data_IF_175261366221
#
_entry.id   IF_175261366221
#
_cell.length_a   1.000
_cell.length_b   1.000
_cell.length_c   1.000
_cell.angle_alpha   90.00
_cell.angle_beta   90.00
_cell.angle_gamma   90.00
#
_symmetry.space_group_name_H-M   'P 1'
#
loop_
_entity.id
_entity.type
_entity.pdbx_description
1 polymer ?
#
# COMPACT_ATOMS: atom_id res chain seq x y z
N UNK A 1 -9.85 1.51 -39.55
CA UNK A 1 -10.90 1.58 -38.51
C UNK A 1 -10.34 1.25 -37.34
N UNK A 2 -10.75 2.55 -36.74
CA UNK A 2 -10.77 2.03 -35.09
C UNK A 2 -11.26 0.96 -34.54
N UNK A 3 -10.69 0.30 -33.86
CA UNK A 3 -11.46 -1.16 -33.17
C UNK A 3 -12.33 -0.84 -32.47
N UNK A 4 -13.47 -0.61 -32.19
CA UNK A 4 -14.68 -0.74 -31.49
C UNK A 4 -15.06 -1.71 -30.37
N UNK A 5 -14.64 -1.33 -29.41
CA UNK A 5 -14.63 -2.27 -27.89
C UNK A 5 -15.74 -2.43 -27.48
N UNK A 6 -16.41 -3.85 -27.33
CA UNK A 6 -17.72 -4.19 -26.99
C UNK A 6 -17.67 -3.57 -25.24
N UNK A 7 -18.78 -2.99 -24.56
CA UNK A 7 -18.96 -2.61 -23.24
C UNK A 7 -18.16 -3.49 -22.74
N UNK A 8 -17.90 -4.95 -22.23
CA UNK A 8 -17.17 -5.89 -21.54
C UNK A 8 -15.62 -5.44 -21.38
N UNK A 9 -15.50 -5.72 -22.71
CA UNK A 9 -13.61 -4.94 -23.25
C UNK A 9 -13.59 -3.49 -22.45
N UNK A 10 -14.31 -2.78 -22.44
CA UNK A 10 -14.03 -1.09 -22.16
C UNK A 10 -14.05 -1.44 -20.64
N UNK A 11 -14.47 -2.10 -19.99
CA UNK A 11 -14.70 -2.70 -18.56
C UNK A 11 -13.70 -3.34 -18.19
N UNK A 12 -12.80 -4.11 -19.01
CA UNK A 12 -11.02 -4.80 -19.00
C UNK A 12 -10.27 -3.68 -18.75
N UNK A 13 -10.48 -2.63 -19.96
CA UNK A 13 -9.20 -1.85 -20.51
C UNK A 13 -9.60 -0.54 -19.48
N UNK A 14 -10.87 -0.41 -18.95
CA UNK A 14 -11.16 0.64 -17.63
C UNK A 14 -10.33 -0.20 -16.64
N UNK A 15 -10.52 -1.09 -16.42
CA UNK A 15 -9.75 -1.70 -14.90
C UNK A 15 -8.32 -1.83 -15.13
N UNK A 16 -7.60 -2.05 -16.36
CA UNK A 16 -6.38 -2.02 -16.16
C UNK A 16 -5.89 -0.71 -16.43
N UNK A 17 -6.54 0.08 -17.00
CA UNK A 17 -5.99 1.75 -16.35
C UNK A 17 -6.11 2.20 -15.48
N UNK A 18 -7.11 1.47 -14.51
CA UNK A 18 -7.25 1.79 -13.46
C UNK A 18 -5.90 1.82 -12.44
N UNK A 19 -4.91 0.97 -12.81
CA UNK A 19 -4.07 0.94 -11.67
C UNK A 19 -3.29 2.35 -11.46
N UNK A 20 -2.94 2.53 -9.88
CA UNK A 20 -2.75 1.24 -8.45
C UNK A 20 -4.30 0.83 -7.99
N UNK A 21 -5.10 1.43 -8.40
CA UNK A 21 -6.61 0.99 -8.06
C UNK A 21 -6.93 2.28 -7.18
N UNK A 22 -6.65 3.13 -7.30
CA UNK A 22 -6.65 4.63 -6.19
C UNK A 22 -5.81 4.80 -5.07
N UNK A 23 -5.07 5.67 -5.08
CA UNK A 23 -4.30 5.56 -4.06
C UNK A 23 -4.77 6.39 -3.05
N UNK A 24 -4.61 6.17 -1.98
CA UNK A 24 -4.83 6.60 -0.69
C UNK A 24 -4.66 8.48 -0.61
N UNK A 25 -5.24 8.97 0.07
CA UNK A 25 -5.20 10.86 0.46
C UNK A 25 -4.72 10.81 1.27
N UNK A 26 -4.75 10.12 2.47
CA UNK A 26 -3.75 9.93 3.59
C UNK A 26 -3.60 8.53 4.55
N UNK A 27 -3.03 8.48 5.51
CA UNK A 27 -2.92 7.36 6.31
C UNK A 27 -4.01 7.03 6.88
N UNK A 28 -4.09 5.58 6.47
CA UNK A 28 -5.49 4.92 7.54
C UNK A 28 -5.41 3.81 8.18
N UNK A 29 -6.24 3.09 9.03
CA UNK A 29 -6.35 1.86 9.14
C UNK A 29 -7.41 1.30 8.06
N UNK A 30 -7.45 0.37 7.65
CA UNK A 30 -8.63 -0.39 6.97
C UNK A 30 -9.00 -1.35 7.98
N UNK A 31 -9.94 -1.53 7.81
CA UNK A 31 -10.90 -1.84 9.42
C UNK A 31 -12.41 -2.50 8.65
N UNK A 32 -12.51 -4.26 8.50
CA UNK A 32 -13.08 -4.16 7.74
C UNK A 32 -13.95 -3.98 6.35
N UNK A 33 -12.71 -3.64 5.80
CA UNK A 33 -13.02 -2.96 4.59
C UNK A 33 -13.66 -1.61 4.42
N UNK A 34 -13.71 -0.77 5.21
CA UNK A 34 -13.82 0.42 4.99
C UNK A 34 -12.34 1.32 5.77
N UNK A 35 -12.21 2.33 5.40
CA UNK A 35 -11.23 3.30 5.58
C UNK A 35 -11.35 4.07 6.91
N UNK A 36 -10.48 3.99 7.68
CA UNK A 36 -10.56 5.06 9.11
C UNK A 36 -9.01 6.24 9.00
N UNK A 37 -9.03 7.38 8.65
CA UNK A 37 -7.92 8.23 8.44
C UNK A 37 -6.91 8.12 10.04
N UNK A 38 -5.66 7.61 9.98
CA UNK A 38 -4.75 7.80 10.17
C UNK A 38 -4.47 9.62 10.56
N UNK A 39 -3.78 10.42 11.75
CA UNK A 39 -3.10 11.64 11.70
C UNK A 39 -1.93 11.06 12.01
N UNK A 40 -1.58 10.41 13.01
CA UNK A 40 -0.01 9.89 13.35
C UNK A 40 -0.44 8.22 13.96
N UNK A 41 0.64 7.75 13.46
CA UNK A 41 0.69 5.60 13.56
C UNK A 41 1.59 5.64 14.29
N UNK A 42 1.30 4.53 15.79
CA UNK A 42 1.89 4.67 16.67
C UNK A 42 2.58 2.93 16.42
N UNK A 43 4.07 2.78 15.76
CA UNK A 43 4.53 1.28 15.76
C UNK A 43 4.65 1.05 17.20
N UNK A 44 4.82 1.68 18.36
CA UNK A 44 5.18 1.05 19.50
C UNK A 44 3.86 1.08 20.45
N UNK A 45 2.51 1.42 20.20
CA UNK A 45 1.28 1.12 20.93
C UNK A 45 0.24 1.85 19.54
N UNK A 46 -0.03 0.46 18.54
CA UNK A 46 -0.70 0.84 17.37
C UNK A 46 -2.28 1.17 17.81
N UNK A 47 -2.92 1.10 19.39
CA UNK A 47 -3.43 1.51 19.57
C UNK A 47 -3.91 2.92 20.32
N UNK A 48 -2.85 3.60 20.82
CA UNK A 48 -2.78 4.61 21.13
C UNK A 48 -2.45 5.99 19.64
N UNK A 49 -2.52 5.03 18.41
CA UNK A 49 -2.49 5.99 17.10
C UNK A 49 -3.52 6.89 17.34
N UNK A 50 -2.87 8.14 16.30
CA UNK A 50 -4.06 9.36 16.36
C UNK A 50 -5.12 9.43 15.09
N UNK A 51 -6.02 9.10 15.49
CA UNK A 51 -7.21 9.09 14.52
C UNK A 51 -7.55 10.58 14.37
N UNK A 52 -7.81 10.78 12.88
CA UNK A 52 -8.24 11.81 12.02
C UNK A 52 -10.05 11.99 12.05
N UNK A 53 -10.36 12.03 13.46
CA UNK A 53 -11.65 12.60 13.64
C UNK A 53 -12.01 14.27 13.35
N UNK A 54 -13.61 13.98 12.72
CA UNK A 54 -13.88 15.44 13.25
C UNK A 54 -14.13 16.33 14.10
N UNK A 55 -13.75 16.18 15.40
CA UNK A 55 -14.06 16.54 16.71
C UNK A 55 -12.80 16.57 17.32
N UNK A 56 -12.25 16.02 17.69
CA UNK A 56 -10.69 15.81 18.27
C UNK A 56 -10.08 14.85 18.03
N UNK A 57 -8.64 15.08 18.03
CA UNK A 57 -7.74 13.68 18.00
C UNK A 57 -8.43 12.72 18.70
N UNK A 58 -8.40 11.27 18.38
CA UNK A 58 -8.73 10.63 19.92
C UNK A 58 -8.02 9.53 19.74
N UNK A 59 -7.23 8.44 20.49
CA UNK A 59 -6.68 7.53 19.82
C UNK A 59 -7.42 6.12 19.21
N UNK A 60 -7.17 5.19 18.09
CA UNK A 60 -7.69 4.16 18.02
C UNK A 60 -8.21 3.56 18.89
N UNK A 61 -7.97 2.89 20.53
CA UNK A 61 -9.04 2.66 20.98
C UNK A 61 -9.99 3.12 21.34
N UNK A 62 -9.52 4.48 21.91
CA UNK A 62 -11.08 5.16 21.69
C UNK A 62 -12.25 5.81 20.53
N UNK A 63 -11.74 5.61 19.25
CA UNK A 63 -12.54 5.79 18.25
C UNK A 63 -13.26 4.44 17.72
N UNK A 64 -12.50 3.41 18.16
CA UNK A 64 -13.17 1.88 18.45
C UNK A 64 -13.92 1.42 19.34
N UNK A 65 -13.92 1.82 20.63
CA UNK A 65 -14.20 1.47 22.23
C UNK A 65 -16.14 0.89 21.66
N UNK A 66 -16.94 1.56 21.30
CA UNK A 66 -18.12 1.16 21.04
C UNK A 66 -18.41 0.50 19.96
N UNK A 67 -17.79 0.33 18.85
CA UNK A 67 -17.48 -0.68 17.79
C UNK A 67 -17.54 -2.17 17.81
N UNK A 68 -18.55 -2.86 16.88
CA UNK A 68 -17.99 -4.21 17.09
C UNK A 68 -16.79 -4.80 16.60
N UNK A 69 -15.76 -4.38 16.52
CA UNK A 69 -14.58 -4.30 16.19
C UNK A 69 -13.65 -4.67 17.12
N UNK A 70 -13.15 -5.87 17.12
CA UNK A 70 -12.12 -6.03 18.08
C UNK A 70 -10.89 -5.38 17.98
N UNK A 71 -10.72 -4.00 18.27
CA UNK A 71 -9.30 -3.31 18.10
C UNK A 71 -7.97 -4.03 18.92
N UNK A 72 -8.02 -4.39 19.85
CA UNK A 72 -6.81 -5.33 20.55
C UNK A 72 -6.14 -5.87 19.55
N UNK A 73 -6.37 -6.51 18.52
CA UNK A 73 -5.65 -7.56 17.77
C UNK A 73 -4.78 -6.31 16.32
N UNK A 74 -5.51 -5.18 16.60
CA UNK A 74 -4.58 -3.65 16.38
C UNK A 74 -2.88 -4.11 16.87
N UNK A 75 -2.77 -4.39 17.94
CA UNK A 75 -1.27 -4.38 19.24
C UNK A 75 -0.75 -5.52 18.78
N UNK A 76 -1.21 -6.72 17.60
CA UNK A 76 -0.22 -7.59 17.61
C UNK A 76 0.49 -7.39 16.37
N UNK A 77 1.72 -7.93 16.68
CA UNK A 77 2.93 -7.96 15.92
C UNK A 77 3.32 -7.88 14.55
N UNK A 78 3.70 -6.74 13.89
CA UNK A 78 3.27 -6.44 12.48
C UNK A 78 4.43 -6.49 12.01
N UNK A 79 4.52 -6.89 10.43
CA UNK A 79 5.88 -6.74 9.72
C UNK A 79 5.22 -5.71 8.73
N UNK A 80 6.32 -4.51 8.78
CA UNK A 80 6.65 -3.27 7.96
C UNK A 80 6.37 -3.90 6.16
N UNK A 81 5.15 -3.85 5.12
CA UNK A 81 5.61 -3.97 4.02
C UNK A 81 5.64 -2.97 3.30
N UNK A 82 6.46 -2.37 2.43
CA UNK A 82 6.40 -1.04 1.71
C UNK A 82 5.06 -1.39 0.52
N UNK A 83 4.53 -0.46 -0.14
CA UNK A 83 3.69 -0.62 -0.79
C UNK A 83 4.53 0.27 -2.00
N UNK A 84 4.57 -0.66 -3.18
CA UNK A 84 5.23 -0.10 -4.57
C UNK A 84 4.17 0.36 -5.22
N UNK A 85 3.14 -0.11 -5.09
CA UNK A 85 2.22 -0.17 -6.58
C UNK A 85 0.67 -0.21 -4.98
N UNK A 86 -0.27 -1.49 -6.17
CA UNK A 86 -1.71 -1.48 -5.08
C UNK A 86 -2.19 -1.92 -4.13
N UNK A 87 -0.92 -2.57 -2.73
CA UNK A 87 -0.90 -2.80 -1.61
C UNK A 87 -1.12 -1.97 -0.38
N UNK A 88 -1.28 -0.44 -1.24
CA UNK A 88 -1.84 0.71 -0.85
C UNK A 88 -2.96 0.63 -0.63
N UNK A 89 -3.84 0.40 -1.99
CA UNK A 89 -5.47 0.57 -2.38
C UNK A 89 -6.50 -0.36 -1.55
N UNK A 90 -7.18 0.35 -0.68
CA UNK A 90 -8.47 -0.21 -0.33
C UNK A 90 -8.85 -1.00 -0.73
N UNK A 91 -9.57 -0.93 -2.17
CA UNK A 91 -10.41 -1.41 -3.20
C UNK A 91 -9.34 -2.66 -3.23
N UNK A 92 -8.11 -2.90 -3.45
CA UNK A 92 -6.89 -4.13 -3.27
C UNK A 92 -7.23 -4.81 -2.56
N UNK A 93 -7.28 -4.13 -1.17
CA UNK A 93 -6.96 -4.96 0.22
C UNK A 93 -8.84 -5.31 0.60
N UNK A 94 -9.59 -5.11 -0.22
CA UNK A 94 -10.77 -5.14 -0.01
C UNK A 94 -11.10 -6.56 -0.94
N UNK A 95 -10.41 -6.57 -2.17
CA UNK A 95 -10.50 -7.71 -3.00
C UNK A 95 -9.52 -8.71 -2.33
N UNK A 96 -8.17 -8.63 -1.77
CA UNK A 96 -7.71 -9.56 -0.96
C UNK A 96 -7.99 -10.28 -0.04
N UNK A 97 -8.61 -9.58 1.02
CA UNK A 97 -8.98 -10.29 2.00
C UNK A 97 -10.50 -10.35 1.67
N UNK A 98 -11.39 -10.21 1.17
CA UNK A 98 -12.55 -10.95 0.49
C UNK A 98 -13.31 -11.68 1.87
N UNK A 99 -12.43 -12.61 1.75
CA UNK A 99 -12.81 -14.32 2.74
C UNK A 99 -13.04 -13.38 4.25
N UNK A 100 -11.83 -12.73 4.68
CA UNK A 100 -12.01 -12.78 6.08
C UNK A 100 -12.13 -11.18 6.62
N UNK A 101 -12.90 -10.48 5.33
CA UNK A 101 -13.11 -8.88 5.77
C UNK A 101 -13.45 -8.76 7.75
N UNK A 102 -14.02 -8.89 7.63
CA UNK A 102 -14.77 -8.91 8.77
C UNK A 102 -14.21 -8.84 9.95
N UNK A 103 -12.70 -9.82 9.87
CA UNK A 103 -11.76 -9.63 11.31
C UNK A 103 -10.43 -9.07 10.79
N UNK A 104 -10.58 -8.54 9.27
CA UNK A 104 -9.51 -7.71 8.70
C UNK A 104 -8.89 -6.23 9.41
N UNK A 105 -7.86 -6.25 10.12
CA UNK A 105 -7.32 -4.64 10.56
C UNK A 105 -5.95 -4.51 9.87
N UNK A 106 -5.93 -3.45 9.15
CA UNK A 106 -4.27 -3.22 8.39
C UNK A 106 -4.24 -2.32 8.56
N UNK A 107 -3.29 -1.34 9.62
CA UNK A 107 -2.51 0.02 9.21
C UNK A 107 -1.70 -0.14 7.65
N UNK A 108 -2.38 1.07 7.56
CA UNK A 108 -1.80 1.74 5.74
C UNK A 108 -1.11 2.83 5.84
N UNK A 109 -0.34 3.09 6.17
CA UNK A 109 0.32 4.53 6.72
C UNK A 109 1.28 5.09 5.73
N UNK A 110 1.00 6.78 5.74
CA UNK A 110 1.50 7.06 4.53
C UNK A 110 3.38 7.61 5.38
N UNK A 111 4.52 7.22 4.51
CA UNK A 111 5.63 7.84 5.10
C UNK A 111 6.45 8.90 3.46
N UNK A 112 6.97 10.00 4.34
CA UNK A 112 8.06 9.91 2.83
C UNK A 112 9.45 9.07 3.03
N UNK A 113 9.99 8.66 1.92
CA UNK A 113 10.87 7.26 1.77
C UNK A 113 11.42 8.24 0.80
N UNK A 114 12.95 8.76 0.98
CA UNK A 114 14.17 8.55 0.28
C UNK A 114 15.34 7.63 -0.43
N UNK A 115 15.74 8.24 -1.50
CA UNK A 115 16.33 7.56 -2.50
C UNK A 115 15.55 6.10 -3.03
N UNK A 116 14.42 5.45 -3.03
CA UNK A 116 13.72 5.12 -3.21
C UNK A 116 12.30 5.35 -3.86
N UNK A 117 12.49 4.70 -4.93
CA UNK A 117 10.97 5.35 -5.91
C UNK A 117 10.28 4.18 -6.31
N UNK A 118 8.61 3.61 -6.65
CA UNK A 118 8.05 3.38 -7.12
C UNK A 118 7.83 3.56 -9.03
N UNK A 119 8.43 2.44 -9.36
CA UNK A 119 8.33 2.52 -11.03
C UNK A 119 7.42 1.21 -11.64
N UNK A 120 7.07 1.23 -12.76
CA UNK A 120 6.63 0.40 -13.68
C UNK A 120 7.48 -0.50 -13.80
N UNK A 121 7.10 -1.90 -13.37
CA UNK A 121 7.38 -3.48 -14.02
C UNK A 121 7.88 -3.12 -15.00
N UNK A 122 8.14 -4.09 -15.77
CA UNK A 122 8.41 -4.38 -17.51
C UNK A 122 7.63 -6.08 -17.51
N UNK A 123 6.23 -6.01 -17.30
CA UNK A 123 5.46 -7.12 -17.54
C UNK A 123 3.81 -6.65 -16.97
N UNK A 124 2.97 -7.24 -17.89
CA UNK A 124 1.41 -6.78 -17.77
C UNK A 124 1.29 -8.20 -15.87
N UNK A 125 0.42 -7.58 -15.65
CA UNK A 125 -0.83 -8.92 -15.07
C UNK A 125 -1.80 -9.00 -15.56
N UNK A 126 -2.50 -10.63 -14.81
CA UNK A 126 -3.69 -11.06 -15.20
C UNK A 126 -4.35 -10.33 -15.75
N UNK A 127 -5.10 -8.54 -15.16
CA UNK A 127 -5.97 -8.08 -15.43
C UNK A 127 -5.53 -6.79 -16.25
N UNK A 128 -4.08 -6.97 -16.91
CA UNK A 128 -4.16 -5.91 -18.16
C UNK A 128 -3.20 -4.97 -17.51
N UNK A 129 -2.87 -4.69 -16.43
CA UNK A 129 -2.05 -3.53 -15.93
C UNK A 129 -0.49 -4.05 -15.96
N UNK A 130 0.35 -2.44 -16.59
CA UNK A 130 1.65 -2.42 -16.02
C UNK A 130 1.72 -2.55 -14.66
N UNK A 131 2.53 -3.32 -13.83
CA UNK A 131 2.13 -3.15 -12.45
C UNK A 131 3.71 -2.53 -11.83
N UNK A 132 3.56 -2.08 -10.60
CA UNK A 132 4.90 -1.24 -9.98
C UNK A 132 5.86 -2.56 -9.46
N UNK A 133 7.09 -1.57 -9.09
CA UNK A 133 8.42 -2.66 -8.56
C UNK A 133 9.30 -1.01 -7.87
N UNK A 134 10.21 -1.46 -7.42
CA UNK A 134 10.74 -0.16 -6.53
C UNK A 134 12.39 -0.15 -7.40
N UNK A 135 12.80 1.03 -7.00
CA UNK A 135 14.35 1.56 -7.62
C UNK A 135 14.98 2.41 -6.99
N UNK A 136 16.18 1.74 -6.43
CA UNK A 136 17.19 3.04 -6.04
C UNK A 136 17.39 3.89 -6.65
N UNK A 137 17.26 5.14 -6.34
CA UNK A 137 17.56 6.12 -7.18
C UNK A 137 17.82 7.64 -5.95
N UNK A 138 19.45 7.38 -5.87
CA UNK A 138 19.92 8.44 -5.10
C UNK A 138 19.27 9.79 -4.75
N UNK A 139 19.18 11.05 -3.87
CA UNK A 139 18.67 11.87 -3.39
C UNK A 139 17.22 12.34 -4.46
N UNK A 140 16.46 11.16 -4.30
CA UNK A 140 14.82 11.59 -4.69
C UNK A 140 14.18 11.09 -2.59
N UNK A 141 13.10 11.63 -3.26
CA UNK A 141 11.97 11.67 -2.38
C UNK A 141 10.39 11.33 -2.46
N UNK A 142 9.94 10.26 -1.91
CA UNK A 142 8.66 10.42 -2.42
C UNK A 142 7.45 10.00 -1.14
N UNK A 143 5.97 10.23 -1.75
CA UNK A 143 5.18 9.81 -0.57
C UNK A 143 5.06 7.82 -0.92
N UNK A 144 5.31 7.65 0.15
CA UNK A 144 4.96 5.94 -0.10
C UNK A 144 4.20 5.57 1.06
N UNK A 145 3.29 4.48 0.27
CA UNK A 145 2.48 3.74 1.69
C UNK A 145 3.26 2.19 2.44
N UNK A 146 3.13 2.26 3.65
CA UNK A 146 3.61 0.91 4.54
C UNK A 146 2.57 0.45 5.10
N UNK A 147 1.77 -0.95 4.24
CA UNK A 147 0.99 -1.54 5.25
C UNK A 147 2.05 -2.79 6.55
N UNK A 148 1.13 -2.49 7.71
CA UNK A 148 1.36 -3.19 8.45
C UNK A 148 0.52 -4.39 9.25
N UNK A 149 1.38 -5.64 8.33
CA UNK A 149 0.78 -6.91 8.33
C UNK A 149 1.19 -7.87 9.28
N UNK A 150 0.26 -8.47 10.74
CA UNK A 150 0.18 -10.04 10.99
C UNK A 150 0.98 -10.87 9.85
N UNK A 151 1.31 -11.97 10.59
CA UNK A 151 1.53 -13.17 10.04
C UNK A 151 0.76 -13.96 8.93
N UNK A 152 -0.36 -13.75 9.27
CA UNK A 152 -1.53 -14.56 8.70
C UNK A 152 -2.12 -13.69 7.41
N UNK A 153 -1.76 -12.41 7.64
CA UNK A 153 -2.08 -10.89 6.78
C UNK A 153 -1.20 -11.53 5.82
N UNK A 154 -0.10 -11.30 6.24
CA UNK A 154 1.21 -11.77 5.45
C UNK A 154 1.36 -12.68 4.49
N UNK A 155 0.70 -14.06 4.94
CA UNK A 155 0.47 -14.95 4.43
C UNK A 155 -0.79 -15.17 2.78
N UNK A 156 -1.59 -14.45 3.71
CA UNK A 156 -2.77 -14.56 2.41
C UNK A 156 -2.31 -12.87 1.16
N UNK A 157 -1.43 -11.72 1.61
CA UNK A 157 -1.24 -11.18 0.90
C UNK A 157 0.07 -12.12 -0.48
N UNK A 158 0.49 -12.82 -0.14
CA UNK A 158 1.88 -13.83 -0.48
C UNK A 158 0.81 -14.83 -1.81
N UNK A 159 0.16 -14.92 -1.37
CA UNK A 159 -1.31 -15.89 -2.26
C UNK A 159 -1.61 -15.14 -3.51
N UNK A 160 -1.69 -13.52 -3.47
CA UNK A 160 -1.90 -13.08 -4.31
C UNK A 160 -0.70 -11.94 -5.31
N UNK A 161 0.42 -12.30 -5.03
CA UNK A 161 1.88 -11.94 -5.54
C UNK A 161 2.31 -12.83 -6.03
N UNK A 162 2.02 -13.71 -6.02
CA UNK A 162 2.85 -15.41 -6.83
C UNK A 162 3.97 -15.04 -6.80
N UNK A 163 4.39 -15.05 -5.10
CA UNK A 163 5.82 -15.39 -5.15
C UNK A 163 6.84 -16.54 -5.63
N UNK A 164 7.95 -15.78 -5.83
CA UNK A 164 9.17 -16.78 -6.70
C UNK A 164 8.57 -16.83 -8.37
N UNK A 165 7.37 -16.60 -8.82
CA UNK A 165 6.91 -16.31 -10.04
C UNK A 165 7.26 -14.91 -10.86
N UNK A 166 6.66 -14.60 -9.88
CA UNK A 166 6.55 -12.54 -10.51
C UNK A 166 7.60 -11.77 -9.64
N UNK A 167 7.15 -11.74 -8.24
CA UNK A 167 7.73 -10.85 -7.45
C UNK A 167 8.83 -11.58 -6.45
N UNK A 168 9.66 -11.56 -6.11
CA UNK A 168 10.31 -11.80 -4.42
C UNK A 168 9.96 -10.83 -3.92
N UNK A 169 10.02 -11.40 -2.31
CA UNK A 169 9.38 -10.98 -0.83
C UNK A 169 11.24 -10.46 0.00
N UNK A 170 11.18 -9.51 -0.59
CA UNK A 170 12.71 -8.86 0.45
C UNK A 170 12.68 -7.79 0.88
N UNK A 171 13.61 -8.37 1.66
CA UNK A 171 13.86 -6.87 3.19
C UNK A 171 14.80 -5.93 2.91
N UNK A 172 14.39 -4.80 2.71
CA UNK A 172 15.08 -3.48 1.93
C UNK A 172 15.87 -3.13 3.81
N UNK A 173 17.25 -3.06 3.34
CA UNK A 173 18.08 -2.69 4.49
C UNK A 173 18.11 -1.10 4.78
N UNK A 174 17.83 -0.60 5.84
CA UNK A 174 18.88 0.98 6.14
C UNK A 174 18.00 1.89 5.19
N UNK A 175 16.60 2.21 4.95
CA UNK A 175 15.37 3.44 4.00
C UNK A 175 15.34 3.87 4.94
N UNK A 176 15.81 5.11 4.58
CA UNK A 176 15.72 6.46 5.18
C UNK A 176 13.88 6.80 4.98
N UNK A 177 13.06 6.88 6.25
CA UNK A 177 11.88 7.23 6.01
C UNK A 177 11.21 7.75 7.35
N UNK A 178 10.26 8.85 7.38
CA UNK A 178 9.49 9.95 8.18
C UNK A 178 8.17 9.52 7.66
N UNK A 179 7.11 9.84 8.59
CA UNK A 179 6.06 10.15 8.66
C UNK A 179 5.68 11.17 8.91
N UNK A 180 6.66 12.50 9.71
CA UNK A 180 5.89 13.59 10.15
C UNK A 180 6.71 14.35 8.98
N UNK A 181 6.92 15.49 8.28
CA UNK A 181 7.81 15.65 7.18
C UNK A 181 8.24 16.69 7.85
N UNK A 182 8.19 17.42 9.04
CA UNK A 182 9.31 17.93 9.65
C UNK A 182 10.15 17.41 10.42
N UNK A 183 10.12 15.85 10.56
CA UNK A 183 10.75 14.97 11.45
C UNK A 183 12.28 14.38 10.93
N UNK A 184 13.57 14.55 11.21
CA UNK A 184 14.38 13.93 10.53
C UNK A 184 14.03 12.48 10.28
N UNK A 185 14.68 12.12 8.97
CA UNK A 185 14.76 10.69 8.63
C UNK A 185 15.06 9.17 9.53
N UNK A 186 14.48 8.38 10.03
CA UNK A 186 14.98 7.24 10.49
C UNK A 186 15.20 6.12 9.66
N UNK A 187 16.82 5.54 9.48
CA UNK A 187 16.89 4.60 9.33
C UNK A 187 15.94 3.02 9.26
N UNK A 188 14.99 2.49 8.64
CA UNK A 188 14.15 1.63 8.64
C UNK A 188 14.85 0.14 8.13
N UNK A 189 13.85 -0.89 8.17
CA UNK A 189 14.57 -2.42 7.43
C UNK A 189 12.58 -2.89 7.41
N UNK A 190 12.08 -2.07 6.26
CA UNK A 190 11.03 -2.77 5.59
C UNK A 190 11.14 -3.88 4.70
N UNK A 191 10.24 -4.18 4.51
CA UNK A 191 9.96 -5.34 3.07
C UNK A 191 9.18 -4.95 2.37
N UNK A 192 9.37 -5.44 0.99
CA UNK A 192 8.95 -5.05 -0.24
C UNK A 192 9.16 -6.80 -1.16
N UNK A 193 7.88 -6.10 -2.26
CA UNK A 193 7.50 -7.19 -3.24
C UNK A 193 8.36 -6.28 -4.20
N UNK A 194 9.24 -7.22 -5.18
CA UNK A 194 9.94 -6.40 -6.11
C UNK A 194 10.37 -7.61 -7.06
N UNK A 195 9.55 -7.11 -8.33
CA UNK A 195 9.39 -7.65 -9.41
C UNK A 195 10.22 -8.06 -10.17
N UNK A 196 10.66 -9.61 -10.47
CA UNK A 196 11.68 -10.28 -11.19
C UNK A 196 11.70 -10.04 -12.68
N UNK A 197 10.75 -8.96 -13.03
CA UNK A 197 10.85 -8.51 -14.58
C UNK A 197 11.73 -7.37 -14.43
N UNK A 198 11.89 -7.17 -13.56
CA UNK A 198 12.80 -5.41 -13.52
C UNK A 198 11.75 -4.32 -14.02
N UNK A 199 12.61 -3.36 -14.26
CA UNK A 199 11.88 -2.29 -14.48
C UNK A 199 12.00 -1.50 -15.94
N UNK A 200 10.23 -1.75 -16.20
CA UNK A 200 9.93 -1.07 -17.55
C UNK A 200 10.83 0.29 -18.10
N UNK A 201 11.35 0.07 -19.39
CA UNK A 201 12.15 1.14 -20.27
C UNK A 201 11.85 1.08 -21.67
N UNK A 202 11.17 2.29 -21.84
CA UNK A 202 10.92 2.72 -23.05
C UNK A 202 11.54 3.48 -23.97
N UNK A 203 13.02 3.44 -25.03
CA UNK A 203 13.65 4.18 -25.31
C UNK A 203 14.32 4.97 -24.21
N UNK A 204 15.27 4.02 -23.45
CA UNK A 204 15.82 4.32 -22.31
C UNK A 204 15.43 5.16 -21.11
N UNK A 205 14.12 5.60 -21.39
CA UNK A 205 13.49 6.26 -20.53
C UNK A 205 12.80 5.20 -19.78
N UNK A 206 12.34 5.54 -17.93
CA UNK A 206 11.88 4.83 -17.07
C UNK A 206 11.17 6.01 -16.42
N UNK A 207 9.73 5.07 -15.80
CA UNK A 207 8.60 6.15 -15.19
C UNK A 207 8.26 5.26 -13.99
N UNK A 208 8.33 6.79 -13.40
CA UNK A 208 8.09 6.52 -11.84
C UNK A 208 6.04 6.41 -12.16
N UNK A 209 5.51 5.52 -10.81
CA UNK A 209 4.45 5.81 -10.72
C UNK A 209 4.04 7.10 -10.13
N UNK A 210 3.38 7.96 -11.03
CA UNK A 210 2.96 9.21 -10.43
C UNK A 210 0.72 9.16 -9.74
N UNK A 211 0.81 9.21 -8.62
CA UNK A 211 0.10 8.75 -7.89
C UNK A 211 -1.42 10.62 -8.53
N UNK A 212 -1.91 10.14 -9.66
CA UNK A 212 -2.46 11.63 -10.29
C UNK A 212 -4.06 11.44 -10.11
N UNK A 213 -4.42 10.13 -9.18
CA UNK A 213 -5.82 9.72 -8.62
C UNK A 213 -5.84 9.55 -7.04
N UNK A 214 -6.33 10.45 -6.33
CA UNK A 214 -6.45 10.09 -4.55
C UNK A 214 -7.29 9.73 -4.57
N UNK A 215 -8.14 8.81 -3.49
CA UNK A 215 -8.98 7.72 -3.26
C UNK A 215 -8.66 7.63 -1.66
N UNK A 216 -10.14 7.78 -0.92
CA UNK A 216 -9.99 8.01 0.50
C UNK A 216 -9.26 8.71 0.74
#
# INVERSE_FOLDING_TARGET
>A
MPMKLTPHQEGLVARAKAYPFGTPASSYLFVQGECWPVQLYSEKDPNESSMATNKVATSAREAFAHKDVDISSLAAPRIPVLASGSNASPVRLKEKYADVLDRTIIPVIRYSVANLLPVFSAKFASYGSITATLQQVPQSEVEMYVTFLTLPQLERMHETEAIGDEYDFDQLNKVPMRQIASEPFVQRTPYAYRSRNGVLSIKEKQFTLDASYRTC
#
